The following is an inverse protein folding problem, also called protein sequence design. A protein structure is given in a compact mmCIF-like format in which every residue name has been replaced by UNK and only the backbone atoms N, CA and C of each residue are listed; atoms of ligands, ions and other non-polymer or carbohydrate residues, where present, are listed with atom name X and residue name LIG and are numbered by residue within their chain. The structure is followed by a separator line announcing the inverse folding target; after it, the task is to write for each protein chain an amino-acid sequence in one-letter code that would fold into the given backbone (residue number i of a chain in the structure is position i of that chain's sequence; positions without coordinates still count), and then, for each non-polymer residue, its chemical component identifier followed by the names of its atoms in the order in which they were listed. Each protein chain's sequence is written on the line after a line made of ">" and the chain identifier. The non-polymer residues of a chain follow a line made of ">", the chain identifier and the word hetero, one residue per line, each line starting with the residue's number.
data_IF_202732010582
#
_entry.id   IF_202732010582
#
_cell.length_a   1.000
_cell.length_b   1.000
_cell.length_c   1.000
_cell.angle_alpha   90.00
_cell.angle_beta   90.00
_cell.angle_gamma   90.00
#
_symmetry.space_group_name_H-M   'P 1'
#
loop_
_entity.id
_entity.type
_entity.pdbx_description
1 polymer ?
#
# COMPACT_ATOMS: atom_id res chain seq x y z
N UNK A 1 -26.51 -16.26 -26.65
CA UNK A 1 -26.86 -14.97 -25.61
C UNK A 1 -26.04 -16.13 -24.24
N UNK A 2 -24.65 -15.41 -23.87
CA UNK A 2 -24.11 -16.14 -22.67
C UNK A 2 -24.35 -14.83 -21.51
N UNK A 3 -24.71 -15.39 -20.39
CA UNK A 3 -24.58 -14.17 -19.16
C UNK A 3 -23.60 -14.69 -18.46
N UNK A 4 -22.64 -14.20 -17.93
CA UNK A 4 -22.07 -14.27 -16.30
C UNK A 4 -21.78 -13.33 -15.42
N UNK A 5 -22.60 -13.79 -14.47
CA UNK A 5 -22.90 -12.75 -13.31
C UNK A 5 -21.93 -13.78 -12.28
N UNK A 6 -20.95 -13.06 -11.65
CA UNK A 6 -19.88 -13.04 -10.52
C UNK A 6 -20.08 -12.33 -9.59
N UNK A 7 -20.88 -11.53 -9.44
CA UNK A 7 -21.48 -10.28 -8.71
C UNK A 7 -21.76 -10.95 -6.91
N UNK A 8 -21.12 -10.49 -6.06
CA UNK A 8 -21.10 -10.14 -4.48
C UNK A 8 -20.34 -11.59 -4.17
N UNK A 9 -19.01 -12.03 -4.61
CA UNK A 9 -18.84 -13.07 -4.60
C UNK A 9 -17.15 -12.10 -3.59
N UNK A 10 -15.94 -13.17 -3.24
CA UNK A 10 -14.66 -12.61 -2.67
C UNK A 10 -13.78 -12.55 -3.54
N UNK A 11 -13.79 -12.39 -5.17
CA UNK A 11 -12.45 -13.14 -5.53
C UNK A 11 -11.94 -11.82 -5.69
N UNK A 12 -10.43 -12.19 -5.79
CA UNK A 12 -9.16 -11.58 -5.54
C UNK A 12 -8.33 -11.49 -7.01
N UNK A 13 -7.49 -10.65 -6.97
CA UNK A 13 -6.64 -10.25 -8.02
C UNK A 13 -7.21 -9.43 -8.98
N UNK A 14 -6.47 -10.16 -10.21
CA UNK A 14 -6.69 -9.25 -11.71
C UNK A 14 -7.80 -9.96 -12.43
N UNK A 15 -8.39 -9.10 -13.08
CA UNK A 15 -9.58 -9.47 -14.31
C UNK A 15 -8.50 -10.07 -15.15
N UNK A 16 -8.69 -11.48 -15.69
CA UNK A 16 -7.51 -12.35 -16.87
C UNK A 16 -7.98 -11.81 -18.25
N UNK A 17 -7.19 -11.78 -19.13
CA UNK A 17 -6.97 -11.26 -20.53
C UNK A 17 -7.65 -12.11 -21.38
N UNK A 18 -8.03 -13.42 -20.92
CA UNK A 18 -8.47 -14.49 -21.10
C UNK A 18 -10.44 -14.30 -21.34
N UNK A 19 -11.03 -13.40 -20.74
CA UNK A 19 -12.20 -12.93 -20.05
C UNK A 19 -12.57 -12.24 -22.07
N UNK A 20 -12.21 -11.95 -22.36
CA UNK A 20 -12.20 -11.32 -23.96
C UNK A 20 -12.40 -11.69 -24.72
N UNK A 21 -12.17 -12.93 -24.68
CA UNK A 21 -12.06 -14.11 -26.17
C UNK A 21 -13.36 -15.18 -26.19
N UNK A 22 -14.00 -14.66 -24.96
CA UNK A 22 -15.93 -14.44 -24.59
C UNK A 22 -16.59 -14.24 -26.22
N UNK A 23 -16.21 -14.39 -27.09
CA UNK A 23 -16.93 -13.85 -28.23
C UNK A 23 -18.80 -13.89 -28.26
N UNK A 24 -19.36 -14.90 -27.21
CA UNK A 24 -20.77 -15.20 -27.13
C UNK A 24 -20.93 -14.54 -26.39
N UNK A 25 -20.31 -13.97 -25.03
CA UNK A 25 -21.19 -12.79 -24.01
C UNK A 25 -21.81 -11.90 -24.45
N UNK A 26 -22.74 -11.88 -23.63
CA UNK A 26 -23.34 -10.65 -23.91
C UNK A 26 -23.77 -9.49 -22.56
N UNK A 27 -23.54 -10.81 -21.52
CA UNK A 27 -23.78 -9.69 -20.01
C UNK A 27 -22.23 -10.11 -18.91
N UNK A 28 -22.17 -9.28 -18.56
CA UNK A 28 -20.59 -9.38 -17.68
C UNK A 28 -20.78 -8.79 -16.11
N UNK A 29 -21.20 -9.56 -15.26
CA UNK A 29 -21.69 -8.88 -14.01
C UNK A 29 -19.80 -9.35 -12.74
N UNK A 30 -19.08 -8.48 -12.11
CA UNK A 30 -18.30 -8.33 -11.30
C UNK A 30 -18.65 -7.59 -10.48
N UNK A 31 -19.36 -7.28 -10.25
CA UNK A 31 -19.66 -5.97 -8.96
C UNK A 31 -19.41 -7.05 -7.87
N UNK A 32 -18.97 -6.19 -6.61
CA UNK A 32 -19.20 -6.67 -5.15
C UNK A 32 -18.20 -7.74 -5.14
N UNK A 33 -16.83 -7.43 -5.72
CA UNK A 33 -16.12 -8.31 -5.32
C UNK A 33 -14.94 -7.70 -4.95
N UNK A 34 -13.46 -8.60 -4.72
CA UNK A 34 -12.41 -7.78 -4.45
C UNK A 34 -11.48 -7.77 -5.02
N UNK A 35 -11.85 -7.92 -6.25
CA UNK A 35 -10.79 -7.72 -7.67
C UNK A 35 -10.06 -6.11 -7.71
N UNK A 36 -8.97 -6.33 -8.34
CA UNK A 36 -7.52 -5.07 -8.41
C UNK A 36 -7.39 -5.39 -9.53
N UNK A 37 -6.29 -4.36 -9.86
CA UNK A 37 -5.57 -3.83 -11.00
C UNK A 37 -6.73 -3.56 -12.41
N UNK A 38 -5.86 -2.78 -13.52
CA UNK A 38 -6.74 -2.85 -14.56
C UNK A 38 -7.63 -3.68 -15.70
N UNK A 39 -8.82 -3.24 -16.00
CA UNK A 39 -9.54 -4.03 -16.36
C UNK A 39 -9.01 -4.02 -17.85
N UNK A 40 -8.85 -5.46 -18.37
CA UNK A 40 -7.78 -6.21 -19.25
C UNK A 40 -8.67 -5.71 -20.67
N UNK A 41 -7.68 -5.01 -21.70
CA UNK A 41 -8.13 -4.46 -23.31
C UNK A 41 -8.57 -5.20 -23.93
N UNK A 42 -9.01 -6.48 -23.74
CA UNK A 42 -9.51 -7.40 -24.38
C UNK A 42 -10.81 -7.22 -24.12
N UNK A 43 -11.37 -6.92 -22.67
CA UNK A 43 -13.06 -6.47 -22.72
C UNK A 43 -13.65 -5.51 -23.48
N UNK A 44 -12.76 -4.37 -23.80
CA UNK A 44 -13.67 -4.08 -25.46
C UNK A 44 -13.22 -4.15 -26.51
N UNK A 45 -12.87 -5.71 -26.65
CA UNK A 45 -12.75 -6.81 -28.04
C UNK A 45 -13.94 -7.52 -27.70
N UNK A 46 -15.07 -7.63 -26.84
CA UNK A 46 -16.53 -7.99 -26.65
C UNK A 46 -17.12 -7.65 -27.68
N UNK A 47 -17.58 -8.13 -28.64
CA UNK A 47 -18.30 -7.94 -30.00
C UNK A 47 -19.64 -7.46 -29.51
N UNK A 48 -20.40 -8.57 -28.29
CA UNK A 48 -21.80 -8.96 -27.71
C UNK A 48 -22.12 -8.31 -26.84
N UNK A 49 -21.14 -7.32 -26.33
CA UNK A 49 -21.48 -5.87 -25.50
C UNK A 49 -21.29 -4.80 -26.06
N UNK A 50 -22.43 -4.80 -27.16
CA UNK A 50 -22.74 -3.32 -27.85
C UNK A 50 -23.38 -1.94 -26.71
N UNK A 51 -22.36 -1.37 -26.49
CA UNK A 51 -23.13 0.25 -25.83
C UNK A 51 -24.15 0.57 -26.73
N UNK A 52 -25.08 0.45 -26.66
CA UNK A 52 -26.34 1.29 -27.52
C UNK A 52 -27.92 1.08 -27.07
N UNK A 53 -27.81 1.60 -26.23
CA UNK A 53 -29.49 2.32 -26.46
C UNK A 53 -29.99 2.00 -25.83
N UNK A 54 -30.82 0.40 -25.92
CA UNK A 54 -31.84 -0.40 -25.22
C UNK A 54 -31.42 -1.69 -24.37
N UNK A 55 -31.60 -1.93 -23.28
CA UNK A 55 -31.31 -2.67 -21.80
C UNK A 55 -31.42 -3.97 -22.37
N UNK A 56 -30.86 -5.05 -21.32
CA UNK A 56 -29.89 -5.11 -20.55
C UNK A 56 -28.28 -5.52 -20.87
N UNK A 57 -26.87 -5.50 -20.32
CA UNK A 57 -26.41 -4.36 -18.96
C UNK A 57 -25.06 -4.17 -19.17
N UNK A 58 -24.83 -3.86 -19.36
CA UNK A 58 -23.21 -3.29 -19.27
C UNK A 58 -22.85 -2.30 -17.92
N UNK A 59 -23.12 -3.08 -16.60
CA UNK A 59 -23.11 -2.22 -15.35
C UNK A 59 -21.69 -2.00 -15.11
N UNK A 60 -21.17 -1.38 -15.45
CA UNK A 60 -20.18 -1.04 -15.24
C UNK A 60 -19.91 0.39 -14.62
N UNK A 61 -20.93 0.13 -13.31
CA UNK A 61 -21.03 1.68 -12.02
C UNK A 61 -20.13 1.85 -11.45
N UNK A 62 -19.22 1.03 -12.07
CA UNK A 62 -17.50 1.29 -10.94
C UNK A 62 -16.32 1.04 -12.05
N UNK A 63 -16.16 0.83 -13.70
CA UNK A 63 -15.76 0.86 -14.39
C UNK A 63 -15.32 2.09 -15.31
N UNK A 64 -15.24 3.33 -14.32
CA UNK A 64 -14.71 4.69 -15.28
C UNK A 64 -12.93 3.94 -15.49
N UNK A 65 -12.71 3.98 -16.49
CA UNK A 65 -11.43 4.40 -17.22
C UNK A 65 -10.32 4.32 -16.26
N UNK A 66 -9.79 2.77 -16.00
CA UNK A 66 -8.18 2.50 -15.22
C UNK A 66 -7.11 2.46 -16.29
N UNK A 67 -6.95 3.41 -16.84
CA UNK A 67 -5.85 4.18 -17.26
C UNK A 67 -5.08 5.24 -16.98
N UNK A 68 -4.57 5.15 -15.98
CA UNK A 68 -3.34 5.89 -15.63
C UNK A 68 -4.43 7.16 -14.51
N UNK A 69 -4.27 6.42 -13.34
CA UNK A 69 -3.07 7.25 -12.45
C UNK A 69 -3.17 6.73 -11.17
N UNK A 70 -2.75 6.07 -10.37
CA UNK A 70 -2.52 5.74 -9.00
C UNK A 70 -3.72 5.62 -8.23
N UNK A 71 -4.58 4.41 -8.08
CA UNK A 71 -5.72 4.13 -7.28
C UNK A 71 -5.16 3.95 -5.61
N UNK A 72 -4.62 4.92 -4.77
CA UNK A 72 -5.72 5.14 -3.52
C UNK A 72 -6.95 5.81 -3.68
N UNK A 73 -8.43 5.29 -3.07
CA UNK A 73 -9.41 6.04 -2.94
C UNK A 73 -10.64 5.49 -4.34
N UNK A 74 -11.25 4.19 -4.12
CA UNK A 74 -12.59 4.18 -3.90
C UNK A 74 -13.45 3.58 -3.01
N UNK A 75 -13.61 4.07 -1.77
CA UNK A 75 -13.83 4.09 -0.74
C UNK A 75 -13.90 5.35 0.46
N UNK A 76 -13.88 6.67 -0.29
CA UNK A 76 -13.87 7.77 0.45
C UNK A 76 -14.82 7.98 1.52
N UNK A 77 -14.83 7.59 2.69
CA UNK A 77 -15.11 8.29 3.68
C UNK A 77 -14.77 9.46 3.37
N UNK A 78 -15.48 10.67 3.58
CA UNK A 78 -15.83 12.11 3.26
C UNK A 78 -14.63 12.96 4.35
N UNK A 79 -13.44 12.20 4.65
CA UNK A 79 -12.61 13.25 5.64
C UNK A 79 -11.42 12.38 5.47
N UNK A 80 -11.31 11.34 4.29
CA UNK A 80 -9.24 11.09 4.10
C UNK A 80 -8.96 11.43 3.19
N UNK A 81 -7.59 12.36 3.44
CA UNK A 81 -7.02 13.14 2.31
C UNK A 81 -6.19 11.84 1.51
N UNK A 82 -6.05 12.23 -0.21
CA UNK A 82 -5.31 11.16 -0.75
C UNK A 82 -3.95 11.05 -0.25
N UNK A 83 -3.42 9.85 -0.62
CA UNK A 83 -1.62 9.66 -0.81
C UNK A 83 -1.17 10.07 -1.85
N UNK A 84 0.01 10.58 -1.67
CA UNK A 84 0.79 11.18 -2.52
C UNK A 84 1.97 10.09 -2.99
N UNK A 85 2.21 9.66 -4.02
CA UNK A 85 3.16 8.62 -4.19
C UNK A 85 4.04 8.71 -5.52
N UNK A 86 5.24 8.77 -5.72
CA UNK A 86 6.00 8.73 -6.66
C UNK A 86 7.37 8.24 -6.48
N UNK A 87 7.64 7.57 -7.78
CA UNK A 87 8.89 6.60 -7.82
C UNK A 87 8.89 5.52 -8.70
N UNK A 88 8.99 4.51 -8.43
CA UNK A 88 8.65 2.91 -9.16
C UNK A 88 8.41 1.56 -8.31
N UNK A 89 7.21 0.82 -8.14
CA UNK A 89 6.49 0.17 -7.36
C UNK A 89 5.99 0.27 -5.72
N UNK A 90 5.71 1.60 -5.69
CA UNK A 90 5.60 2.35 -4.02
C UNK A 90 3.85 1.82 -3.87
N UNK A 91 3.43 0.97 -3.53
CA UNK A 91 2.22 0.46 -2.71
C UNK A 91 1.32 1.16 -1.36
N UNK A 92 0.77 1.39 -1.27
CA UNK A 92 -0.18 1.83 -0.23
C UNK A 92 -1.28 0.90 -0.23
N UNK A 93 -1.53 -0.25 0.86
CA UNK A 93 -2.49 -1.19 0.91
C UNK A 93 -4.03 -0.33 1.34
N UNK A 94 -3.30 0.24 2.71
CA UNK A 94 -4.79 0.81 3.24
C UNK A 94 -4.12 2.00 3.86
N UNK A 95 -4.88 3.41 4.00
CA UNK A 95 -4.50 4.74 5.16
C UNK A 95 -4.52 5.89 4.15
N UNK A 96 -4.45 6.72 4.58
CA UNK A 96 -4.26 7.93 3.74
C UNK A 96 -3.59 8.95 4.21
N UNK A 97 -3.13 10.39 3.52
CA UNK A 97 -2.30 11.42 3.51
C UNK A 97 -0.81 10.19 3.85
N UNK A 98 -0.33 9.85 3.16
CA UNK A 98 0.98 9.24 3.28
C UNK A 98 1.54 9.69 1.57
N UNK A 99 3.15 10.29 2.19
CA UNK A 99 3.98 10.63 1.08
C UNK A 99 4.71 9.71 0.95
N UNK A 100 5.02 9.11 -0.17
CA UNK A 100 5.83 8.23 -0.86
C UNK A 100 6.89 8.14 -2.21
N UNK A 101 8.48 8.22 -2.12
CA UNK A 101 8.67 8.65 -3.23
C UNK A 101 9.92 7.84 -3.02
N UNK A 102 10.79 7.29 -4.44
CA UNK A 102 11.51 6.35 -4.66
C UNK A 102 11.22 5.19 -5.07
N UNK A 103 11.07 3.60 -4.33
CA UNK A 103 11.31 2.73 -5.24
C UNK A 103 10.86 1.54 -4.42
N UNK A 104 10.29 0.71 -4.78
CA UNK A 104 9.43 -0.83 -3.73
C UNK A 104 9.36 -0.07 -2.42
N UNK A 105 8.86 0.50 -2.08
CA UNK A 105 8.23 1.18 -0.69
C UNK A 105 6.93 0.71 0.00
N UNK A 106 6.49 -0.01 0.70
CA UNK A 106 5.26 -0.33 0.80
C UNK A 106 4.54 -0.19 2.14
N UNK A 107 3.65 0.79 2.52
CA UNK A 107 2.69 0.80 3.41
C UNK A 107 1.67 -0.29 3.33
N UNK A 108 1.66 -1.40 4.67
CA UNK A 108 0.68 -2.17 4.56
C UNK A 108 -0.39 -1.73 5.43
N UNK A 109 -0.48 -0.56 6.49
CA UNK A 109 -1.89 0.34 6.67
C UNK A 109 -1.19 1.65 7.71
N UNK A 110 -2.13 2.51 7.70
CA UNK A 110 -1.32 3.33 7.99
C UNK A 110 -2.10 4.97 7.72
N UNK A 111 -1.85 5.94 8.38
CA UNK A 111 -1.84 7.40 7.82
C UNK A 111 -0.60 8.43 8.15
N UNK A 112 -0.66 9.01 7.27
CA UNK A 112 0.00 10.62 7.68
C UNK A 112 1.93 9.82 7.46
N UNK A 113 2.10 9.17 6.94
CA UNK A 113 3.95 8.58 6.63
C UNK A 113 4.41 9.25 6.09
N UNK A 114 5.39 9.98 6.01
CA UNK A 114 6.62 10.56 4.77
C UNK A 114 7.77 9.28 4.67
N UNK A 115 7.59 8.52 3.51
CA UNK A 115 8.66 7.52 3.09
C UNK A 115 9.33 8.21 2.42
N UNK A 116 10.64 8.07 2.13
CA UNK A 116 11.65 8.33 1.26
C UNK A 116 13.01 6.97 1.03
N UNK A 117 13.21 6.68 -0.22
CA UNK A 117 14.18 5.72 -0.77
C UNK A 117 13.77 4.18 -1.10
N UNK A 118 14.01 3.37 -0.67
CA UNK A 118 14.00 1.99 -1.51
C UNK A 118 13.81 0.88 -0.50
N UNK A 119 12.76 0.24 -0.69
CA UNK A 119 12.24 -1.37 -0.13
C UNK A 119 12.07 -1.21 1.46
N UNK A 120 11.48 0.26 1.59
CA UNK A 120 10.68 0.12 3.14
C UNK A 120 9.52 -0.09 3.09
N UNK A 121 9.37 -0.85 4.45
CA UNK A 121 8.11 -1.47 4.90
C UNK A 121 7.43 -1.04 5.80
N UNK A 122 6.49 -0.08 5.80
CA UNK A 122 5.56 0.92 6.77
C UNK A 122 4.50 0.31 7.10
N UNK A 123 4.29 0.37 8.48
CA UNK A 123 2.65 -0.02 9.16
C UNK A 123 2.69 0.77 10.55
N UNK A 124 1.29 1.31 10.75
CA UNK A 124 1.22 2.88 11.34
C UNK A 124 1.38 3.61 11.08
N UNK A 125 1.25 4.97 11.64
CA UNK A 125 1.03 6.43 11.51
C UNK A 125 1.99 7.18 11.80
N UNK A 126 2.07 8.50 11.14
CA UNK A 126 2.95 9.53 11.57
C UNK A 126 4.76 9.58 11.48
N UNK A 127 4.94 8.15 10.99
CA UNK A 127 6.14 8.11 10.59
C UNK A 127 7.26 8.90 9.77
N UNK A 128 8.21 9.17 9.70
CA UNK A 128 9.13 10.37 8.77
C UNK A 128 10.38 8.68 8.75
N UNK A 129 10.28 8.30 7.32
CA UNK A 129 11.77 6.80 7.35
C UNK A 129 11.91 7.35 5.23
N UNK A 130 13.66 7.22 6.43
CA UNK A 130 14.22 7.39 4.98
C UNK A 130 15.51 6.87 4.50
N UNK A 131 15.87 6.26 3.65
CA UNK A 131 16.74 4.79 3.41
C UNK A 131 16.57 3.89 2.81
N UNK A 132 17.01 2.97 3.40
CA UNK A 132 16.62 1.39 2.96
C UNK A 132 16.54 0.27 3.45
N UNK A 133 15.35 -0.83 3.01
CA UNK A 133 15.31 -1.73 3.82
C UNK A 133 15.09 -1.35 5.05
N UNK A 134 14.01 -0.71 5.67
CA UNK A 134 13.29 -0.29 7.35
C UNK A 134 12.32 -1.23 7.30
N UNK A 135 12.02 -1.39 8.31
CA UNK A 135 11.03 -2.29 8.53
C UNK A 135 10.10 -1.54 10.33
N UNK A 136 9.00 -0.76 9.52
CA UNK A 136 8.67 0.30 10.99
C UNK A 136 7.18 -0.03 10.78
N UNK A 137 7.06 -0.07 12.29
CA UNK A 137 5.65 0.03 12.49
C UNK A 137 5.46 0.86 14.23
N UNK A 138 3.86 0.92 14.39
CA UNK A 138 3.75 1.46 15.51
C UNK A 138 3.35 3.31 15.59
N UNK A 139 3.73 4.04 15.92
CA UNK A 139 3.94 5.54 15.80
C UNK A 139 4.74 6.20 16.25
N UNK A 140 4.60 7.70 14.93
CA UNK A 140 5.95 8.98 15.62
C UNK A 140 7.03 8.43 15.77
N UNK A 141 7.58 8.03 14.70
CA UNK A 141 8.97 7.37 14.12
C UNK A 141 9.40 8.46 13.47
N UNK A 142 11.14 8.47 13.46
CA UNK A 142 11.90 8.97 13.00
C UNK A 142 13.08 8.55 12.35
N UNK A 143 13.21 7.62 11.45
CA UNK A 143 14.33 6.45 10.81
C UNK A 143 15.30 6.91 9.47
N UNK A 144 16.24 6.85 9.42
CA UNK A 144 17.21 7.29 8.75
C UNK A 144 18.24 5.95 8.35
N UNK A 145 18.47 5.81 7.59
CA UNK A 145 20.13 4.84 6.93
C UNK A 145 19.32 3.59 6.36
N UNK A 146 19.82 2.47 7.02
CA UNK A 146 19.58 0.54 6.37
C UNK A 146 19.03 -0.21 7.52
N UNK A 147 18.19 -1.12 6.59
CA UNK A 147 18.27 -2.63 7.12
C UNK A 147 17.49 -1.92 8.83
N UNK A 148 17.10 -1.63 8.81
CA UNK A 148 16.90 -1.07 10.76
C UNK A 148 15.07 -1.63 10.94
N UNK A 149 15.10 -2.53 12.35
CA UNK A 149 13.12 -2.63 12.97
C UNK A 149 13.15 -2.23 13.90
N UNK A 150 11.90 -1.52 13.32
CA UNK A 150 11.56 -0.27 14.69
C UNK A 150 10.55 -0.31 14.76
N UNK A 151 10.00 -0.18 16.09
CA UNK A 151 8.38 -0.34 16.37
C UNK A 151 8.29 0.33 17.95
N UNK A 152 6.72 0.52 18.13
CA UNK A 152 6.50 1.23 19.10
C UNK A 152 5.98 2.59 19.08
N UNK A 153 6.74 3.11 19.68
CA UNK A 153 6.17 4.83 19.64
C UNK A 153 7.34 5.80 20.03
N UNK A 154 7.52 7.43 19.21
CA UNK A 154 8.66 7.77 19.39
C UNK A 154 9.81 7.94 19.08
N UNK A 155 10.30 6.77 18.42
CA UNK A 155 11.72 6.39 18.59
C UNK A 155 12.50 7.02 17.13
N UNK A 156 13.45 7.54 17.66
CA UNK A 156 14.38 8.37 16.71
C UNK A 156 15.98 7.52 16.17
N UNK A 157 15.80 6.86 15.39
CA UNK A 157 16.85 5.96 14.97
C UNK A 157 17.71 6.11 13.30
N UNK A 158 18.87 6.30 13.71
CA UNK A 158 19.80 6.25 12.63
C UNK A 158 20.91 5.57 12.65
N UNK A 159 21.62 5.00 11.08
CA UNK A 159 22.30 4.08 11.33
C UNK A 159 21.97 2.58 10.32
N UNK A 160 22.67 1.75 10.48
CA UNK A 160 22.57 0.83 9.87
C UNK A 160 22.09 -0.65 10.98
N UNK A 161 21.51 -1.41 10.47
CA UNK A 161 21.15 -2.67 11.12
C UNK A 161 20.62 -2.36 12.64
N UNK A 162 19.89 -2.19 12.68
CA UNK A 162 18.86 -1.60 14.60
C UNK A 162 17.96 -2.86 14.69
N UNK A 163 17.38 -3.07 15.97
CA UNK A 163 16.37 -3.29 16.47
C UNK A 163 15.22 -2.59 17.52
N UNK A 164 15.04 -1.68 17.47
CA UNK A 164 14.56 -0.34 18.40
C UNK A 164 12.97 -1.09 18.58
N UNK A 165 12.96 -1.10 19.78
CA UNK A 165 11.24 -1.19 20.08
C UNK A 165 11.01 -0.04 21.78
N UNK A 166 10.19 -0.13 21.98
CA UNK A 166 9.63 0.69 23.38
C UNK A 166 9.36 1.95 22.92
N UNK A 167 9.63 3.09 23.48
CA UNK A 167 9.20 4.40 23.22
C UNK A 167 10.12 5.20 23.60
N UNK A 168 10.36 6.56 23.03
CA UNK A 168 11.23 7.59 22.92
C UNK A 168 13.06 7.34 23.29
N UNK A 169 13.06 6.15 22.37
CA UNK A 169 14.37 6.13 22.27
C UNK A 169 15.24 6.87 21.62
N UNK A 170 16.39 6.79 21.61
CA UNK A 170 17.45 7.63 20.38
C UNK A 170 18.22 6.75 20.35
N UNK A 171 18.79 6.16 18.51
CA UNK A 171 19.56 5.03 18.70
C UNK A 171 20.30 5.29 17.61
N UNK A 172 21.71 5.52 17.75
CA UNK A 172 22.66 5.66 16.53
C UNK A 172 23.80 4.75 16.24
N UNK A 173 24.24 4.32 15.09
CA UNK A 173 25.73 3.71 14.90
C UNK A 173 24.75 2.09 14.29
N UNK A 174 25.65 1.38 15.09
CA UNK A 174 25.38 0.04 14.13
C UNK A 174 25.23 -0.98 14.63
N UNK A 175 24.09 -1.78 14.25
CA UNK A 175 24.12 -3.29 15.08
C UNK A 175 23.60 -3.40 16.68
N UNK A 176 22.34 -2.02 16.62
CA UNK A 176 22.33 -2.28 18.38
C UNK A 176 20.51 -2.14 18.48
N UNK A 177 20.93 -3.26 19.57
CA UNK A 177 19.20 -4.05 20.02
C UNK A 177 18.74 -3.00 21.43
N UNK A 178 17.41 -2.17 20.81
CA UNK A 178 17.40 -1.42 22.18
C UNK A 178 15.72 -1.86 22.39
N UNK A 179 15.30 -1.53 23.71
CA UNK A 179 14.29 -1.38 23.75
C UNK A 179 13.78 -1.15 25.42
N UNK A 180 12.47 -0.74 25.85
CA UNK A 180 12.38 0.23 27.10
C UNK A 180 11.84 1.69 26.58
N UNK A 181 11.99 2.43 27.44
CA UNK A 181 12.00 3.49 27.62
C UNK A 181 12.81 5.20 27.57
N UNK A 182 13.03 5.78 27.04
CA UNK A 182 13.93 7.53 27.28
C UNK A 182 15.54 6.59 27.01
N UNK A 183 15.87 5.86 26.49
CA UNK A 183 17.19 5.56 26.18
C UNK A 183 17.89 6.34 25.01
N UNK A 184 18.99 6.60 24.99
CA UNK A 184 20.02 7.32 24.29
C UNK A 184 20.68 6.69 24.13
N UNK A 185 20.98 5.89 22.86
CA UNK A 185 22.23 4.92 22.37
C UNK A 185 22.97 5.45 21.43
N UNK A 186 24.33 5.14 21.66
CA UNK A 186 25.79 5.37 20.54
C UNK A 186 26.36 4.32 20.27
N UNK A 187 27.34 4.07 19.18
CA UNK A 187 28.10 3.57 19.43
C UNK A 187 27.54 1.62 18.48
N UNK A 188 28.46 1.00 18.10
CA UNK A 188 28.40 -0.25 18.10
C UNK A 188 27.62 -1.64 18.78
N UNK A 189 27.13 -2.75 17.92
CA UNK A 189 26.72 -3.85 18.59
C UNK A 189 26.50 -3.69 20.15
N UNK A 190 25.29 -2.91 20.59
CA UNK A 190 25.12 -2.66 22.14
C UNK A 190 23.78 -3.45 22.09
N UNK A 191 23.44 -4.32 23.66
CA UNK A 191 22.14 -4.72 23.89
C UNK A 191 21.55 -3.45 25.04
N UNK A 192 20.57 -2.75 25.27
CA UNK A 192 19.75 -1.96 25.76
C UNK A 192 18.63 -2.11 26.44
N UNK A 193 18.44 -2.35 27.28
CA UNK A 193 16.72 -3.22 27.87
C UNK A 193 16.48 -2.20 29.18
N UNK A 194 14.90 -2.47 29.51
CA UNK A 194 14.68 -1.89 30.85
C UNK A 194 14.13 -0.52 30.87
N UNK A 195 13.52 0.24 31.77
CA UNK A 195 13.23 1.37 31.61
C UNK A 195 11.54 1.35 31.94
#
# INVERSE_FOLDING_TARGET
>A
MEVLDLSGNQLVGTIPSWIGELHHLCYLDLSNNSLVGDAPKSLALLKGLAPDGRSPGMVFTNMQLYVKHNRSTLGRRLNELPNVITGTNNVVRSGSKNVICGNDNTVIFGDENTISGNENTVSGNNHVVSGSKHVVSGSRHGITGRNSFVSGSYNNVSGIYHVVSGSNNVVFGSNNSVSGRNHIVYGDNKVITGG
#
